data_IF_034430612567
#
_entry.id   IF_034430612567
#
_cell.length_a   1.000
_cell.length_b   1.000
_cell.length_c   1.000
_cell.angle_alpha   90.00
_cell.angle_beta   90.00
_cell.angle_gamma   90.00
#
_symmetry.space_group_name_H-M   'P 1'
#
loop_
_entity.id
_entity.type
_entity.pdbx_description
1 polymer ?
#
# COMPACT_ATOMS: atom_id res chain seq x y z
N UNK A 1 7.27 2.14 2.91
CA UNK A 1 7.17 2.28 4.14
C UNK A 1 8.01 0.92 4.92
N UNK A 2 8.92 1.85 5.45
CA UNK A 2 9.48 0.31 6.61
C UNK A 2 8.40 -0.13 7.39
N UNK A 3 8.39 -1.60 6.84
CA UNK A 3 7.10 -2.55 7.34
C UNK A 3 6.58 -2.73 9.05
N UNK A 4 7.52 -1.76 9.70
CA UNK A 4 7.70 -1.82 11.33
C UNK A 4 6.25 -1.40 12.04
N UNK A 5 5.45 -0.68 11.02
CA UNK A 5 4.63 0.17 11.74
C UNK A 5 3.20 -0.69 12.33
N UNK A 6 3.21 -1.82 11.75
CA UNK A 6 2.21 -2.99 11.74
C UNK A 6 2.98 -3.83 13.16
N UNK A 7 4.33 -3.94 12.96
CA UNK A 7 4.91 -4.98 13.73
C UNK A 7 4.63 -4.30 15.40
N UNK A 8 4.33 -3.40 15.94
CA UNK A 8 3.97 -2.89 17.29
C UNK A 8 1.92 -2.83 17.73
N UNK A 9 1.31 -3.27 16.55
CA UNK A 9 -0.31 -3.30 16.90
C UNK A 9 -0.69 -4.57 16.37
N UNK A 10 0.13 -5.33 16.04
CA UNK A 10 -0.93 -7.05 15.06
C UNK A 10 0.49 -8.03 15.67
N UNK A 11 -0.68 -9.03 16.27
CA UNK A 11 -0.44 -10.79 16.64
C UNK A 11 -0.90 -11.31 15.19
N UNK A 12 -1.38 -11.09 13.99
CA UNK A 12 -2.08 -11.52 13.35
C UNK A 12 -1.35 -11.41 11.57
N UNK A 13 -0.56 -12.70 11.23
CA UNK A 13 0.17 -12.55 9.06
C UNK A 13 -0.92 -11.34 8.70
N UNK A 14 0.15 -10.88 8.18
CA UNK A 14 -0.51 -9.57 7.16
C UNK A 14 0.17 -9.55 5.92
N UNK A 15 -0.54 -9.08 4.73
CA UNK A 15 0.64 -8.68 3.74
C UNK A 15 -0.32 -7.35 3.47
N UNK A 16 0.72 -6.32 2.16
CA UNK A 16 0.42 -5.11 1.79
C UNK A 16 -0.36 -4.48 1.31
N UNK A 17 -0.43 -5.64 0.01
CA UNK A 17 -1.31 -6.01 -1.13
C UNK A 17 -1.48 -7.32 -1.39
N UNK A 18 -2.59 -7.42 -2.44
CA UNK A 18 -2.68 -8.75 -2.95
C UNK A 18 -1.69 -8.86 -4.32
N UNK A 19 -2.00 -7.78 -5.19
CA UNK A 19 -1.79 -7.74 -6.44
C UNK A 19 -0.40 -6.69 -7.21
N UNK A 20 0.50 -6.98 -8.07
CA UNK A 20 0.98 -5.87 -8.36
C UNK A 20 0.76 -5.90 -9.98
N UNK A 21 1.24 -4.61 -10.52
CA UNK A 21 1.55 -4.34 -12.14
C UNK A 21 2.72 -2.90 -11.81
N UNK A 22 3.70 -3.15 -12.66
CA UNK A 22 4.84 -2.50 -12.58
C UNK A 22 5.80 -2.48 -14.07
N UNK A 23 6.17 -1.32 -14.25
CA UNK A 23 6.88 -1.11 -15.26
C UNK A 23 8.48 -0.97 -14.55
N UNK A 24 9.20 -2.02 -15.60
CA UNK A 24 10.26 -2.35 -15.30
C UNK A 24 10.91 -0.92 -15.84
N UNK A 25 11.92 -0.15 -15.15
CA UNK A 25 12.97 0.96 -15.18
C UNK A 25 14.34 0.25 -14.96
N UNK A 26 14.94 0.92 -15.52
CA UNK A 26 16.59 0.51 -15.58
C UNK A 26 16.98 1.15 -14.16
N UNK A 27 16.71 1.60 -13.59
CA UNK A 27 16.89 2.02 -12.04
C UNK A 27 16.63 1.13 -11.07
N UNK A 28 15.32 0.23 -11.61
CA UNK A 28 14.66 -0.74 -10.18
C UNK A 28 14.76 -2.14 -11.29
N UNK A 29 16.00 -2.37 -11.96
CA UNK A 29 15.48 -3.60 -12.80
C UNK A 29 16.22 -4.65 -12.52
N UNK A 30 15.60 -6.04 -11.62
CA UNK A 30 16.33 -7.03 -11.38
C UNK A 30 17.04 -7.77 -12.41
N UNK A 31 17.84 -8.46 -12.05
CA UNK A 31 18.31 -9.79 -13.47
C UNK A 31 17.54 -9.95 -14.24
N UNK A 32 17.35 -10.57 -15.58
CA UNK A 32 16.52 -11.07 -16.23
C UNK A 32 15.46 -9.99 -16.60
N UNK A 33 15.11 -9.16 -16.05
CA UNK A 33 13.69 -8.19 -16.67
C UNK A 33 14.26 -8.11 -17.81
N UNK A 34 13.32 -6.56 -18.54
CA UNK A 34 13.25 -6.21 -19.56
C UNK A 34 12.75 -4.85 -19.50
N UNK A 35 14.00 -3.79 -19.72
CA UNK A 35 13.57 -2.20 -19.60
C UNK A 35 12.74 -2.12 -20.56
N UNK A 36 11.48 -1.36 -20.02
CA UNK A 36 9.80 -0.77 -20.66
C UNK A 36 8.48 -1.36 -20.61
N UNK A 37 9.09 -3.08 -20.14
CA UNK A 37 8.18 -4.20 -20.22
C UNK A 37 7.11 -3.86 -18.90
N UNK A 38 6.39 -4.18 -18.98
CA UNK A 38 5.09 -4.26 -17.95
C UNK A 38 4.81 -6.17 -16.96
N UNK A 39 5.06 -5.75 -16.03
CA UNK A 39 5.31 -7.12 -14.86
C UNK A 39 4.09 -7.04 -14.31
N UNK A 40 3.46 -8.38 -14.17
CA UNK A 40 2.56 -8.36 -13.03
C UNK A 40 2.64 -9.70 -12.41
N UNK A 41 1.99 -9.41 -11.05
CA UNK A 41 2.13 -10.64 -10.17
C UNK A 41 1.17 -10.77 -8.93
N UNK A 42 1.05 -11.96 -8.32
CA UNK A 42 0.64 -11.80 -6.80
C UNK A 42 1.63 -12.12 -5.78
N UNK A 43 1.15 -11.28 -4.76
CA UNK A 43 2.03 -11.11 -3.55
C UNK A 43 1.05 -12.66 -2.35
N UNK A 44 2.10 -13.30 -2.50
CA UNK A 44 1.64 -14.79 -1.91
C UNK A 44 2.29 -14.17 -0.42
N UNK A 45 3.31 -13.51 -0.22
CA UNK A 45 4.05 -13.59 1.04
C UNK A 45 3.42 -12.68 2.11
N UNK A 46 2.98 -13.56 3.27
CA UNK A 46 2.78 -12.91 4.42
C UNK A 46 3.88 -12.36 5.53
N UNK A 47 3.53 -11.76 5.71
CA UNK A 47 4.64 -10.90 6.80
C UNK A 47 4.31 -11.70 8.64
N UNK A 48 5.14 -12.14 8.98
CA UNK A 48 4.61 -12.61 10.25
C UNK A 48 5.04 -11.20 11.59
N UNK A 49 3.90 -11.56 12.25
CA UNK A 49 4.32 -10.73 13.27
C UNK A 49 4.96 -10.97 14.62
N UNK A 50 5.07 -9.45 15.27
CA UNK A 50 6.31 -9.60 16.19
C UNK A 50 6.16 -9.39 17.80
N UNK A 51 5.15 -10.07 18.25
CA UNK A 51 4.62 -9.82 19.15
C UNK A 51 4.93 -9.54 20.57
N UNK A 52 6.22 -10.44 20.59
CA UNK A 52 7.45 -10.44 21.99
C UNK A 52 8.51 -9.22 21.88
N UNK A 53 7.74 -8.33 20.90
CA UNK A 53 8.58 -6.65 20.88
C UNK A 53 8.72 -6.20 22.58
N UNK A 54 9.50 -5.60 23.00
CA UNK A 54 9.33 -4.92 24.09
C UNK A 54 8.01 -3.54 24.83
N UNK A 55 7.93 -3.01 22.96
CA UNK A 55 7.32 -2.53 22.75
C UNK A 55 5.70 -2.41 21.96
N UNK A 56 4.93 -3.61 22.11
CA UNK A 56 4.36 -4.52 21.41
C UNK A 56 3.72 -3.81 22.13
N UNK A 57 2.12 -2.78 21.68
CA UNK A 57 1.17 -2.60 22.12
C UNK A 57 -0.14 -3.39 22.44
N UNK A 58 -0.44 -4.00 23.38
CA UNK A 58 -1.20 -5.05 24.04
C UNK A 58 -3.03 -4.44 23.96
N UNK A 59 -2.89 -2.87 23.77
CA UNK A 59 -4.26 -2.22 24.09
C UNK A 59 -5.50 -2.45 23.17
N UNK A 60 -6.38 -1.70 23.33
CA UNK A 60 -7.65 -1.49 22.08
C UNK A 60 -7.00 -0.41 20.58
N UNK A 61 -6.68 -1.13 19.55
CA UNK A 61 -6.33 0.25 18.79
C UNK A 61 -7.73 0.31 17.45
N UNK A 62 -7.82 1.67 17.12
CA UNK A 62 -8.46 2.42 16.54
C UNK A 62 -7.61 3.39 15.46
N UNK A 63 -7.95 3.16 14.13
CA UNK A 63 -7.35 4.28 13.40
C UNK A 63 -8.35 5.29 12.77
N UNK A 64 -8.01 6.48 13.19
CA UNK A 64 -8.54 7.57 12.27
C UNK A 64 -7.99 7.77 11.23
N UNK A 65 -9.17 7.54 10.13
CA UNK A 65 -9.12 7.84 8.53
C UNK A 65 -9.62 9.22 8.37
N UNK A 66 -9.58 9.59 6.77
CA UNK A 66 -10.34 10.71 6.67
C UNK A 66 -10.00 11.13 4.97
N UNK A 67 -10.79 11.78 4.86
CA UNK A 67 -11.01 12.26 2.93
C UNK A 67 -9.50 12.90 2.81
N UNK A 68 -8.33 13.53 3.64
CA UNK A 68 -7.31 13.85 3.17
C UNK A 68 -6.12 12.16 3.48
N UNK A 69 -7.05 11.37 3.87
CA UNK A 69 -6.01 9.89 4.35
C UNK A 69 -5.18 9.36 2.74
N UNK A 70 -4.01 9.67 2.34
CA UNK A 70 -3.53 9.48 0.71
C UNK A 70 -1.89 8.39 0.91
N UNK A 71 -1.88 8.17 -0.41
CA UNK A 71 -0.31 7.65 -0.36
C UNK A 71 -0.26 6.14 0.61
N UNK A 72 0.32 6.36 1.10
CA UNK A 72 0.86 4.96 2.09
C UNK A 72 0.40 4.76 3.56
N UNK A 73 -0.39 6.02 3.59
CA UNK A 73 -1.49 5.86 4.74
C UNK A 73 -2.99 4.89 4.40
N UNK A 74 -3.37 4.45 2.69
CA UNK A 74 -4.20 4.46 2.30
C UNK A 74 -3.23 2.46 2.65
N UNK A 75 -2.45 2.40 2.37
CA UNK A 75 -2.03 1.03 2.11
C UNK A 75 -2.31 0.33 4.11
N UNK A 76 -1.23 1.41 4.50
CA UNK A 76 -1.78 1.50 6.12
C UNK A 76 -3.32 0.85 6.75
N UNK A 77 -3.95 1.77 6.13
CA UNK A 77 -5.79 1.65 5.90
C UNK A 77 -6.02 0.23 5.27
N UNK A 78 -6.09 -0.03 4.33
CA UNK A 78 -6.39 -1.63 4.01
C UNK A 78 -5.90 -2.51 4.40
N UNK A 79 -4.39 -2.60 4.51
CA UNK A 79 -3.97 -3.90 5.90
C UNK A 79 -4.49 -3.69 6.63
N UNK A 80 -5.17 -2.99 7.65
CA UNK A 80 -5.88 -2.78 8.97
C UNK A 80 -7.13 -3.47 8.89
N UNK A 81 -7.91 -2.90 7.85
CA UNK A 81 -9.16 -3.22 7.63
C UNK A 81 -9.27 -4.83 6.64
N UNK A 82 -8.28 -4.98 5.93
CA UNK A 82 -8.57 -6.48 5.11
C UNK A 82 -8.04 -7.67 6.53
N UNK A 83 -7.24 -7.17 7.11
CA UNK A 83 -6.87 -8.14 8.06
C UNK A 83 -7.51 -8.25 9.60
N UNK A 84 -8.83 -7.09 9.62
CA UNK A 84 -9.33 -7.26 10.85
C UNK A 84 -8.44 -6.78 11.92
N UNK A 85 -7.43 -6.51 12.36
CA UNK A 85 -5.97 -5.80 12.95
C UNK A 85 -6.95 -4.60 13.92
N UNK A 86 -7.41 -3.47 12.96
CA UNK A 86 -8.01 -2.32 14.13
C UNK A 86 -9.05 -1.94 13.26
N UNK A 87 -10.40 -1.44 13.82
CA UNK A 87 -11.64 -0.79 13.28
C UNK A 87 -11.10 0.66 12.47
N UNK A 88 -11.77 0.97 11.47
CA UNK A 88 -11.23 2.57 10.70
C UNK A 88 -12.52 3.49 11.22
N UNK A 89 -11.76 5.01 11.73
CA UNK A 89 -13.02 5.22 12.29
C UNK A 89 -13.01 6.58 11.59
N UNK A 90 -13.91 7.53 11.92
CA UNK A 90 -13.75 8.89 10.96
C UNK A 90 -14.37 9.07 9.69
N UNK A 91 -14.40 9.13 8.67
CA UNK A 91 -14.64 10.16 7.75
C UNK A 91 -13.80 8.61 6.36
N UNK A 92 -14.74 8.18 5.31
CA UNK A 92 -14.23 7.59 4.44
C UNK A 92 -12.96 8.13 3.43
N UNK A 93 -12.20 7.31 2.58
CA UNK A 93 -10.82 8.26 2.42
C UNK A 93 -11.38 8.64 0.62
N UNK A 94 -10.51 10.17 0.40
CA UNK A 94 -10.67 9.99 -1.10
C UNK A 94 -9.92 9.43 -2.01
N UNK A 95 -8.70 8.93 -1.30
CA UNK A 95 -7.59 8.26 -2.42
C UNK A 95 -8.19 7.24 -2.09
N UNK A 96 -7.98 6.14 -3.29
CA UNK A 96 -8.60 4.97 -3.96
C UNK A 96 -7.66 3.96 -2.79
N UNK A 97 -8.52 2.45 -2.70
CA UNK A 97 -8.20 1.46 -2.43
C UNK A 97 -7.00 0.47 -2.79
N UNK A 98 -7.11 0.81 -4.16
CA UNK A 98 -5.77 0.51 -5.16
C UNK A 98 -5.02 1.43 -5.45
N UNK A 99 -3.53 1.31 -4.70
CA UNK A 99 -2.62 2.23 -4.89
C UNK A 99 -1.57 2.69 -5.82
N UNK A 100 -1.25 3.56 -6.20
CA UNK A 100 -0.21 4.01 -7.45
C UNK A 100 0.63 4.15 -6.52
N UNK A 101 1.78 4.14 -6.76
CA UNK A 101 3.35 4.57 -6.44
C UNK A 101 4.75 4.49 -7.23
N UNK A 102 5.96 4.49 -6.30
CA UNK A 102 7.05 4.53 -6.89
C UNK A 102 7.17 5.33 -8.51
N UNK A 103 7.67 6.89 -7.85
CA UNK A 103 7.99 7.92 -8.93
C UNK A 103 8.93 7.43 -9.54
N UNK A 104 8.52 8.41 -11.48
CA UNK A 104 9.45 8.45 -12.19
C UNK A 104 9.36 9.51 -12.39
N UNK A 105 10.12 10.48 -12.66
CA UNK A 105 10.44 11.98 -13.57
C UNK A 105 11.21 11.83 -14.94
N UNK A 106 10.37 12.26 -16.33
CA UNK A 106 10.83 12.64 -17.22
C UNK A 106 11.07 13.96 -17.77
N UNK A 107 12.34 14.08 -18.07
CA UNK A 107 11.99 16.21 -18.50
C UNK A 107 11.65 16.05 -20.13
N UNK A 108 10.77 16.73 -20.64
CA UNK A 108 10.20 16.59 -22.08
C UNK A 108 11.17 17.58 -22.72
N UNK A 109 12.13 17.11 -23.27
CA UNK A 109 13.32 17.65 -24.07
C UNK A 109 13.01 18.88 -25.05
N UNK A 110 11.66 19.00 -25.64
CA UNK A 110 10.67 20.08 -26.17
C UNK A 110 10.41 21.52 -25.65
N UNK A 111 9.85 21.25 -24.07
CA UNK A 111 9.01 22.21 -23.49
C UNK A 111 9.39 22.53 -22.14
N UNK A 112 10.81 22.21 -21.62
CA UNK A 112 11.36 21.83 -19.96
C UNK A 112 10.52 21.97 -19.30
N UNK A 113 9.76 20.79 -19.65
CA UNK A 113 8.07 20.61 -18.41
C UNK A 113 8.83 18.80 -18.40
N UNK A 114 8.71 18.74 -17.12
CA UNK A 114 8.63 18.10 -16.14
C UNK A 114 7.35 16.98 -16.22
N UNK A 115 7.58 15.84 -16.14
CA UNK A 115 6.29 14.52 -16.18
C UNK A 115 6.66 13.64 -15.01
N UNK A 116 5.49 13.85 -14.04
CA UNK A 116 5.76 12.97 -13.22
C UNK A 116 4.83 11.71 -13.38
N UNK A 117 5.18 10.76 -13.42
CA UNK A 117 4.49 9.67 -13.32
C UNK A 117 4.42 8.40 -12.63
N UNK A 118 3.25 7.38 -12.05
CA UNK A 118 4.11 6.46 -10.86
C UNK A 118 4.38 5.16 -12.00
N UNK A 119 4.58 4.24 -10.95
CA UNK A 119 5.87 3.60 -11.74
C UNK A 119 4.98 1.85 -11.65
N UNK A 120 4.38 1.63 -10.51
CA UNK A 120 3.78 0.63 -9.79
C UNK A 120 2.42 0.93 -9.88
N UNK A 121 1.43 -0.08 -9.98
CA UNK A 121 -0.09 -0.46 -9.12
C UNK A 121 0.04 -1.04 -7.98
N UNK A 122 -0.83 -1.48 -7.10
CA UNK A 122 -0.91 -2.11 -5.96
C UNK A 122 -2.17 -2.66 -5.59
N UNK A 123 -2.94 -3.58 -6.29
CA UNK A 123 -4.37 -3.88 -5.59
C UNK A 123 -4.50 -4.25 -4.08
N UNK A 124 -5.18 -3.78 -3.32
CA UNK A 124 -5.59 -3.77 -1.96
C UNK A 124 -5.60 -5.56 -1.31
N UNK A 125 -4.95 -5.61 -0.44
CA UNK A 125 -4.77 -7.31 0.36
C UNK A 125 -5.48 -7.97 0.27
N UNK A 126 -7.07 -7.78 -0.18
CA UNK A 126 -7.67 -8.96 -0.35
C UNK A 126 -8.40 -9.26 -1.32
N UNK A 127 -7.76 -8.52 -2.53
CA UNK A 127 -7.58 -8.69 -4.14
C UNK A 127 -8.99 -8.02 -4.59
N UNK A 128 -9.34 -6.89 -3.87
CA UNK A 128 -10.46 -6.52 -4.70
C UNK A 128 -10.14 -5.18 -5.87
N UNK A 129 -10.65 -5.43 -7.19
CA UNK A 129 -9.99 -4.47 -7.83
C UNK A 129 -10.72 -3.31 -8.35
N UNK A 130 -11.97 -2.86 -7.05
CA UNK A 130 -12.78 -1.83 -7.47
C UNK A 130 -11.56 -0.80 -6.73
N UNK A 131 -11.87 0.46 -7.76
CA UNK A 131 -10.73 1.51 -6.66
C UNK A 131 -11.84 2.59 -5.88
N UNK A 132 -12.36 2.09 -5.22
CA UNK A 132 -13.08 3.24 -4.07
C UNK A 132 -12.16 3.73 -3.21
N UNK A 133 -12.84 4.33 -2.34
CA UNK A 133 -12.48 5.34 -0.94
C UNK A 133 -12.13 4.01 -0.20
N UNK A 134 -11.34 3.88 0.77
CA UNK A 134 -11.33 2.87 1.92
C UNK A 134 -12.25 3.42 2.86
N UNK A 135 -12.69 2.36 3.45
CA UNK A 135 -14.65 2.64 3.97
C UNK A 135 -13.82 2.68 5.51
N UNK A 136 -14.76 3.65 6.61
CA UNK A 136 -14.58 3.11 7.44
C UNK A 136 -15.25 2.16 8.17
N UNK A 137 -15.22 1.72 9.01
CA UNK A 137 -16.11 0.35 9.88
C UNK A 137 -17.77 0.81 10.15
N UNK A 138 -18.37 0.04 9.65
CA UNK A 138 -19.48 0.19 10.03
C UNK A 138 -19.90 -0.77 11.68
N UNK A 139 -19.79 0.30 12.76
CA UNK A 139 -20.20 0.06 14.18
C UNK A 139 -21.33 -0.60 14.24
#
# INVERSE_FOLDING_TARGET
MDGRNYAYITDVPYRHFSHYRSKVLLKYRDPGQIVGEIESGENTRFIQPEPDLANFFTGDVAVKIGAYTYSSAIVFANTLQDFSIAPLVGEDTTGRSTQTGGIQFLNLIHSNLQMVSPRFILTRPNGELQMTGVKVSSL
#
